data_IF_727715025562
#
_entry.id   IF_727715025562
#
_cell.length_a   1.000
_cell.length_b   1.000
_cell.length_c   1.000
_cell.angle_alpha   90.00
_cell.angle_beta   90.00
_cell.angle_gamma   90.00
#
_symmetry.space_group_name_H-M   'P 1'
#
loop_
_entity.id
_entity.type
_entity.pdbx_description
1 polymer ?
#
# COMPACT_ATOMS: atom_id res chain seq x y z
N UNK A 1 14.59 -13.33 -1.36
CA UNK A 1 14.88 -12.42 -2.46
C UNK A 1 15.50 -11.00 -2.42
N UNK A 2 16.31 -10.59 -2.27
CA UNK A 2 16.76 -8.72 -2.27
C UNK A 2 16.69 -8.95 -4.29
N UNK A 3 15.91 -8.03 -4.26
CA UNK A 3 16.07 -7.33 -5.99
C UNK A 3 16.37 -6.07 -5.88
N UNK A 4 17.21 -5.39 -6.76
CA UNK A 4 17.80 -3.98 -7.15
C UNK A 4 16.75 -4.03 -8.65
N UNK A 5 15.31 -2.96 -8.94
CA UNK A 5 15.13 -2.65 -10.33
C UNK A 5 15.19 -1.30 -10.65
N UNK A 6 15.78 -0.96 -11.72
CA UNK A 6 15.60 0.18 -12.44
C UNK A 6 14.54 0.56 -13.80
N UNK A 7 13.33 1.29 -13.08
CA UNK A 7 12.79 1.33 -14.11
C UNK A 7 13.36 2.51 -15.49
N UNK A 8 14.15 3.37 -14.96
CA UNK A 8 14.64 4.53 -15.95
C UNK A 8 16.23 4.31 -15.56
N UNK A 9 16.80 4.96 -16.57
CA UNK A 9 18.22 5.08 -16.40
C UNK A 9 18.72 6.21 -15.24
N UNK A 10 17.34 7.27 -15.82
CA UNK A 10 18.26 8.61 -14.76
C UNK A 10 17.24 8.23 -13.62
N UNK A 11 16.95 7.35 -13.02
CA UNK A 11 16.05 7.10 -12.10
C UNK A 11 16.64 6.19 -10.59
N UNK A 12 16.93 6.64 -9.78
CA UNK A 12 17.24 5.59 -8.56
C UNK A 12 16.34 4.53 -8.79
N UNK A 13 17.61 3.28 -8.36
CA UNK A 13 17.04 1.83 -8.56
C UNK A 13 16.43 1.81 -7.24
N UNK A 14 14.71 0.95 -7.21
CA UNK A 14 13.96 0.66 -6.55
C UNK A 14 14.58 -0.77 -5.55
N UNK A 15 14.59 -0.91 -4.55
CA UNK A 15 15.17 -1.91 -3.79
C UNK A 15 13.72 -3.16 -3.74
N UNK A 16 13.60 -4.15 -3.51
CA UNK A 16 12.33 -4.59 -2.89
C UNK A 16 12.70 -5.98 -2.24
N UNK A 17 12.94 -5.89 -0.80
CA UNK A 17 13.04 -7.19 -0.28
C UNK A 17 11.48 -8.28 -0.22
N UNK A 18 11.74 -9.67 -0.72
CA UNK A 18 10.69 -10.42 -0.74
C UNK A 18 11.00 -11.36 -0.43
N UNK A 19 10.60 -12.11 0.57
CA UNK A 19 10.49 -13.90 1.11
C UNK A 19 9.71 -14.21 0.23
N UNK A 20 8.58 -14.55 -0.34
CA UNK A 20 7.66 -15.25 -1.14
C UNK A 20 8.31 -15.76 -2.36
N UNK A 21 9.12 -14.82 -2.79
CA UNK A 21 10.04 -15.12 -4.62
C UNK A 21 11.41 -15.82 -4.48
N UNK A 22 11.43 -17.06 -5.04
CA UNK A 22 12.40 -17.78 -4.83
C UNK A 22 12.92 -17.56 -6.11
N UNK A 23 12.96 -17.13 -7.07
CA UNK A 23 13.21 -17.05 -8.58
C UNK A 23 12.83 -15.72 -9.32
N UNK A 24 14.07 -15.20 -9.58
CA UNK A 24 13.86 -14.27 -10.44
C UNK A 24 13.48 -13.73 -11.81
N UNK A 25 11.39 -14.47 -11.53
CA UNK A 25 10.83 -14.51 -13.05
C UNK A 25 10.28 -12.69 -13.79
N UNK A 26 10.70 -12.98 -14.98
CA UNK A 26 9.78 -11.47 -15.33
C UNK A 26 8.51 -11.56 -16.07
N UNK A 27 7.66 -10.70 -15.85
CA UNK A 27 6.90 -10.35 -16.21
C UNK A 27 6.26 -10.16 -17.35
N UNK A 28 6.01 -10.61 -18.40
CA UNK A 28 5.33 -10.33 -20.03
C UNK A 28 6.77 -9.71 -20.75
N UNK A 29 7.04 -10.79 -22.05
CA UNK A 29 8.29 -11.07 -22.79
C UNK A 29 9.00 -10.04 -22.86
N UNK A 30 8.68 -9.13 -23.12
CA UNK A 30 9.22 -7.86 -23.78
C UNK A 30 9.21 -6.47 -23.17
N UNK A 31 8.48 -6.84 -21.32
CA UNK A 31 8.40 -6.09 -20.61
C UNK A 31 9.61 -6.37 -19.61
N UNK A 32 10.74 -6.06 -19.05
CA UNK A 32 11.89 -6.08 -18.42
C UNK A 32 11.03 -6.28 -16.96
N UNK A 33 9.77 -6.12 -16.60
CA UNK A 33 9.15 -6.05 -15.20
C UNK A 33 9.41 -7.45 -14.33
N UNK A 34 9.95 -7.12 -13.40
CA UNK A 34 10.11 -8.47 -12.29
C UNK A 34 9.23 -8.82 -11.91
N UNK A 35 8.09 -9.85 -11.58
CA UNK A 35 7.44 -10.33 -10.88
C UNK A 35 7.24 -10.04 -9.68
N UNK A 36 7.82 -9.84 -9.17
CA UNK A 36 7.97 -9.36 -7.86
C UNK A 36 7.85 -8.08 -7.72
N UNK A 37 8.14 -7.07 -8.41
CA UNK A 37 7.32 -5.67 -8.23
C UNK A 37 5.75 -5.40 -8.61
N UNK A 38 5.47 -6.29 -10.42
CA UNK A 38 4.14 -6.64 -10.03
C UNK A 38 3.17 -7.08 -9.17
N UNK A 39 3.82 -8.20 -8.26
CA UNK A 39 2.35 -8.44 -7.23
C UNK A 39 2.79 -7.49 -6.13
N UNK A 40 3.88 -6.95 -5.77
CA UNK A 40 4.29 -5.86 -4.71
C UNK A 40 3.54 -4.68 -5.40
N UNK A 41 3.26 -3.98 -6.66
CA UNK A 41 2.40 -2.96 -6.85
C UNK A 41 1.10 -3.22 -6.59
N UNK A 42 0.35 -4.79 -6.75
CA UNK A 42 -1.03 -5.03 -6.89
C UNK A 42 -1.22 -4.83 -5.22
N UNK A 43 -0.46 -5.19 -4.51
CA UNK A 43 -0.76 -5.24 -2.54
C UNK A 43 -0.42 -4.05 -2.31
N UNK A 44 0.32 -2.94 -2.86
CA UNK A 44 0.84 -1.69 -2.05
C UNK A 44 -0.44 -0.60 -1.78
N UNK A 45 -1.31 -0.51 -2.75
CA UNK A 45 -2.38 0.38 -2.92
C UNK A 45 -3.46 -0.13 -1.71
N UNK A 46 -3.52 -0.71 -0.90
CA UNK A 46 -4.86 -1.73 -0.10
C UNK A 46 -4.55 -0.28 0.79
N UNK A 47 -3.83 -0.04 1.29
CA UNK A 47 -3.86 0.83 2.75
C UNK A 47 -4.26 2.05 2.29
N UNK A 48 -3.80 2.51 1.23
CA UNK A 48 -3.70 3.97 0.17
C UNK A 48 -5.38 4.19 0.06
N UNK A 49 -5.73 2.94 -0.73
CA UNK A 49 -7.23 2.96 -0.51
C UNK A 49 -7.91 2.51 0.59
N UNK A 50 -8.08 2.68 1.71
CA UNK A 50 -8.38 2.95 3.29
C UNK A 50 -8.48 4.35 3.61
N UNK A 51 -7.26 4.59 3.61
CA UNK A 51 -6.80 6.10 4.12
C UNK A 51 -8.34 6.60 3.11
N UNK A 52 -8.01 6.80 2.05
CA UNK A 52 -8.54 7.84 1.04
C UNK A 52 -10.33 7.47 0.92
N UNK A 53 -10.70 6.56 1.36
CA UNK A 53 -11.89 6.06 1.58
C UNK A 53 -12.12 6.73 3.14
N UNK A 54 -11.54 6.84 4.12
CA UNK A 54 -11.92 7.50 5.64
C UNK A 54 -11.78 9.06 5.11
N UNK A 55 -11.05 9.61 4.07
CA UNK A 55 -10.91 11.35 3.72
C UNK A 55 -12.25 11.44 3.30
N UNK A 56 -13.25 10.83 2.58
CA UNK A 56 -14.20 10.89 2.37
C UNK A 56 -15.63 10.98 3.47
N UNK A 57 -15.20 10.21 4.45
CA UNK A 57 -16.37 9.57 5.35
C UNK A 57 -15.93 9.67 6.82
N UNK A 58 -14.90 10.28 6.99
CA UNK A 58 -14.54 10.65 8.38
C UNK A 58 -15.20 11.29 9.53
N UNK A 59 -15.90 10.74 10.65
CA UNK A 59 -16.31 11.48 11.84
C UNK A 59 -15.39 12.38 12.68
N UNK A 60 -14.14 12.44 12.35
CA UNK A 60 -12.88 13.67 13.23
C UNK A 60 -13.46 14.90 12.92
N UNK A 61 -13.27 15.60 14.31
CA UNK A 61 -13.33 16.71 14.43
C UNK A 61 -12.15 17.34 15.05
N UNK A 62 -12.07 18.73 15.40
CA UNK A 62 -11.06 19.24 15.95
C UNK A 62 -11.08 19.25 17.32
N UNK A 63 -10.26 18.94 17.55
CA UNK A 63 -10.40 18.79 19.81
C UNK A 63 -8.69 19.03 19.94
N UNK A 64 -8.84 18.85 21.27
CA UNK A 64 -7.95 19.20 22.03
C UNK A 64 -7.22 18.25 22.43
N UNK A 65 -8.12 17.05 22.47
CA UNK A 65 -7.61 16.05 23.56
C UNK A 65 -7.00 14.73 22.75
N UNK A 66 -5.87 13.91 22.80
CA UNK A 66 -5.42 13.16 21.85
C UNK A 66 -6.51 11.75 22.30
N UNK A 67 -7.15 11.50 22.88
CA UNK A 67 -7.56 9.98 23.09
C UNK A 67 -8.36 10.46 22.39
N UNK A 68 -9.15 11.54 22.19
CA UNK A 68 -10.38 11.87 21.20
C UNK A 68 -10.51 11.70 19.59
N UNK A 69 -8.96 11.65 19.64
CA UNK A 69 -8.23 11.62 18.17
C UNK A 69 -7.89 10.06 17.59
N UNK A 70 -7.57 9.35 18.70
CA UNK A 70 -7.72 7.76 19.01
C UNK A 70 -9.13 7.20 18.90
N UNK A 71 -10.34 7.51 19.06
CA UNK A 71 -11.28 7.24 19.11
C UNK A 71 -11.88 7.62 18.06
N UNK A 72 -12.21 8.38 17.82
CA UNK A 72 -13.13 8.79 16.22
C UNK A 72 -11.75 7.78 14.91
N UNK A 73 -10.75 7.81 14.88
CA UNK A 73 -9.78 6.93 13.93
C UNK A 73 -10.52 5.78 14.04
N UNK A 74 -10.85 5.16 15.47
CA UNK A 74 -11.59 3.70 15.24
C UNK A 74 -12.58 3.53 14.82
N UNK A 75 -13.64 4.70 15.09
CA UNK A 75 -14.85 4.35 14.48
C UNK A 75 -14.83 4.92 12.99
N UNK A 76 -13.96 5.58 12.41
CA UNK A 76 -13.35 5.43 10.93
C UNK A 76 -13.46 3.92 10.05
N UNK A 77 -12.65 3.44 10.90
CA UNK A 77 -12.17 2.21 11.03
C UNK A 77 -13.13 1.17 11.56
N UNK A 78 -13.89 1.32 12.10
CA UNK A 78 -15.13 0.29 12.25
C UNK A 78 -15.80 0.41 11.04
N UNK A 79 -16.08 1.74 10.84
CA UNK A 79 -17.33 1.85 9.48
C UNK A 79 -16.98 1.07 8.80
N UNK A 80 -15.46 1.56 8.01
CA UNK A 80 -15.04 0.73 6.62
C UNK A 80 -15.39 -0.59 6.74
N UNK A 81 -14.58 -1.58 8.08
CA UNK A 81 -14.83 -2.46 8.05
C UNK A 81 -16.11 -3.35 8.14
N UNK A 82 -17.33 -2.49 8.69
CA UNK A 82 -18.74 -2.96 8.55
C UNK A 82 -19.28 -2.81 7.33
N UNK A 83 -18.47 -2.09 6.20
CA UNK A 83 -19.12 -1.61 5.28
C UNK A 83 -18.71 -2.76 4.23
N UNK A 84 -17.32 -3.89 4.33
CA UNK A 84 -16.86 -4.57 4.35
C UNK A 84 -16.80 -6.30 4.03
N UNK A 85 -17.87 -5.72 5.52
CA UNK A 85 -18.41 -7.36 5.89
C UNK A 85 -19.70 -7.54 5.58
#
# INVERSE_FOLDING_TARGET
>A
MLLSYQAKENKIPIILLLSLHKVSETFGGENKLPCAVHDYNQTKCRVVATDQCIGSCTVRRINRRWPMTVFYNLIDIAAINALTI
#
